data_IF_058040059470
#
_entry.id   IF_058040059470
#
_cell.length_a   1.000
_cell.length_b   1.000
_cell.length_c   1.000
_cell.angle_alpha   90.00
_cell.angle_beta   90.00
_cell.angle_gamma   90.00
#
_symmetry.space_group_name_H-M   'P 1'
#
loop_
_entity.id
_entity.type
_entity.pdbx_description
1 polymer ?
#
# COMPACT_ATOMS: atom_id res chain seq x y z
N UNK A 1 36.08 3.98 25.29
CA UNK A 1 35.18 4.31 23.77
C UNK A 1 34.46 3.32 23.48
N UNK A 2 32.75 4.22 23.92
CA UNK A 2 31.61 3.10 24.14
C UNK A 2 31.22 3.34 22.12
N UNK A 3 31.56 1.70 21.86
CA UNK A 3 31.13 1.10 20.12
C UNK A 3 29.44 2.01 20.27
N UNK A 4 29.27 2.80 19.26
CA UNK A 4 27.83 3.22 18.66
C UNK A 4 28.07 2.40 17.54
N UNK A 5 26.49 1.33 18.07
CA UNK A 5 26.02 0.70 17.54
C UNK A 5 25.27 1.09 16.56
N UNK A 6 25.26 0.75 14.92
CA UNK A 6 24.75 1.71 14.17
C UNK A 6 22.99 1.53 14.27
N UNK A 7 22.71 3.04 14.58
CA UNK A 7 20.63 3.01 14.53
C UNK A 7 20.85 2.47 13.04
N UNK A 8 19.95 0.94 13.75
CA UNK A 8 19.61 -0.01 12.48
C UNK A 8 18.69 0.79 11.87
N UNK A 9 18.35 1.29 10.82
CA UNK A 9 16.89 1.64 9.90
C UNK A 9 16.22 0.54 10.58
N UNK A 10 15.35 1.05 10.78
CA UNK A 10 13.48 0.51 10.85
C UNK A 10 12.74 0.72 9.09
N UNK A 11 13.10 -1.19 8.93
CA UNK A 11 12.30 -1.08 7.53
C UNK A 11 11.72 -1.96 7.69
N UNK A 12 10.50 -1.49 7.00
CA UNK A 12 9.25 -1.99 6.14
C UNK A 12 8.99 -2.11 5.28
N UNK A 13 8.54 -3.17 4.49
CA UNK A 13 8.11 -3.11 3.63
C UNK A 13 6.44 -3.55 3.15
N UNK A 14 5.56 -2.43 2.40
CA UNK A 14 4.39 -2.16 2.15
C UNK A 14 4.19 -2.78 0.84
N UNK A 15 3.54 -3.71 1.03
CA UNK A 15 2.95 -4.22 -0.75
C UNK A 15 1.24 -4.08 -0.93
N UNK A 16 0.27 -3.98 -1.77
CA UNK A 16 -0.68 -3.77 -2.20
C UNK A 16 -1.21 -4.28 -3.47
N UNK A 17 -1.94 -5.34 -3.88
CA UNK A 17 -1.78 -5.61 -5.30
C UNK A 17 -3.56 -5.89 -5.50
N UNK A 18 -4.16 -5.89 -6.35
CA UNK A 18 -5.46 -6.76 -6.81
C UNK A 18 -4.89 -8.11 -7.06
N UNK A 19 -6.03 -9.30 -6.18
CA UNK A 19 -5.92 -10.41 -6.23
C UNK A 19 -7.45 -10.97 -6.82
N UNK A 20 -7.10 -11.71 -8.46
CA UNK A 20 -8.61 -12.11 -9.43
C UNK A 20 -8.46 -13.62 -8.88
N UNK A 21 -9.45 -14.22 -8.60
CA UNK A 21 -9.48 -15.37 -8.63
C UNK A 21 -9.73 -16.35 -10.06
N UNK A 22 -10.45 -14.83 -10.71
CA UNK A 22 -10.35 -15.23 -12.26
C UNK A 22 -11.08 -13.76 -13.23
N UNK A 23 -11.00 -14.22 -14.50
CA UNK A 23 -10.88 -13.07 -15.19
C UNK A 23 -12.29 -12.07 -15.28
N UNK A 24 -13.14 -12.37 -14.78
CA UNK A 24 -14.10 -11.11 -14.50
C UNK A 24 -15.29 -12.16 -12.97
N UNK A 25 -15.00 -11.60 -11.80
CA UNK A 25 -15.84 -10.25 -11.52
C UNK A 25 -14.95 -9.88 -9.95
N UNK A 26 -14.22 -10.55 -9.15
CA UNK A 26 -13.99 -11.27 -7.92
C UNK A 26 -12.81 -10.34 -7.75
N UNK A 27 -11.90 -9.58 -8.03
CA UNK A 27 -11.14 -9.03 -7.60
C UNK A 27 -11.05 -8.16 -6.19
N UNK A 28 -9.76 -8.50 -5.58
CA UNK A 28 -10.06 -8.03 -4.55
C UNK A 28 -8.66 -7.62 -4.18
N UNK A 29 -8.98 -6.30 -2.83
CA UNK A 29 -7.70 -5.79 -2.37
C UNK A 29 -6.88 -6.59 -1.57
N UNK A 30 -5.58 -6.87 -1.46
CA UNK A 30 -4.94 -7.27 -0.79
C UNK A 30 -3.33 -6.46 -0.16
N UNK A 31 -3.21 -6.53 1.28
CA UNK A 31 -2.23 -5.65 1.63
C UNK A 31 -1.33 -7.28 2.28
N UNK A 32 0.16 -6.57 2.51
CA UNK A 32 0.90 -6.96 3.50
C UNK A 32 2.00 -6.45 4.43
N UNK A 33 1.81 -6.54 4.98
CA UNK A 33 2.98 -5.56 5.96
C UNK A 33 4.33 -6.64 6.22
N UNK A 34 5.23 -6.47 5.81
CA UNK A 34 6.59 -6.89 6.19
C UNK A 34 7.68 -6.43 7.22
N UNK A 35 7.31 -6.74 8.27
CA UNK A 35 8.91 -5.90 9.01
C UNK A 35 10.13 -6.75 8.84
N UNK A 36 11.01 -6.00 8.22
CA UNK A 36 12.39 -6.82 7.97
C UNK A 36 13.64 -6.32 9.24
N UNK A 37 13.24 -5.53 9.72
CA UNK A 37 14.44 -4.93 10.65
C UNK A 37 13.71 -3.50 11.77
N UNK A 38 12.85 -4.18 12.28
CA UNK A 38 11.97 -3.54 13.88
C UNK A 38 12.39 -4.59 15.11
N UNK A 39 12.84 -3.59 15.87
CA UNK A 39 13.15 -3.48 17.94
C UNK A 39 12.25 -2.98 18.06
N UNK A 40 11.35 -2.10 17.65
CA UNK A 40 10.65 -1.66 18.03
C UNK A 40 9.22 -1.76 18.18
N UNK A 41 8.49 -2.83 19.15
CA UNK A 41 7.18 -3.39 18.92
C UNK A 41 6.27 -1.81 18.70
N UNK A 42 6.35 -0.99 19.25
CA UNK A 42 5.51 0.26 19.31
C UNK A 42 5.24 0.75 18.14
N UNK A 43 6.64 1.20 17.19
CA UNK A 43 6.46 1.17 15.90
C UNK A 43 5.64 0.19 14.67
N UNK A 44 5.63 -1.08 15.02
CA UNK A 44 5.08 -2.24 14.59
C UNK A 44 4.02 -1.58 14.39
N UNK A 45 3.31 -1.88 15.87
CA UNK A 45 1.57 -1.68 16.25
C UNK A 45 1.10 -0.52 15.90
N UNK A 46 1.70 0.44 15.75
CA UNK A 46 1.62 1.82 15.36
C UNK A 46 1.08 1.87 13.37
N UNK A 47 2.45 1.19 12.61
CA UNK A 47 2.46 0.96 11.23
C UNK A 47 1.38 -0.25 10.99
N UNK A 48 1.23 -1.15 12.12
CA UNK A 48 0.22 -2.32 11.83
C UNK A 48 -1.21 -1.48 11.68
N UNK A 49 -1.64 -0.70 12.54
CA UNK A 49 -2.76 0.14 13.08
C UNK A 49 -3.50 0.96 11.46
N UNK A 50 -2.14 1.72 11.45
CA UNK A 50 -2.20 3.21 10.22
C UNK A 50 -2.49 1.60 8.82
N UNK A 51 -2.26 0.55 8.99
CA UNK A 51 -2.34 -0.41 7.54
C UNK A 51 -3.81 -1.23 7.24
N UNK A 52 -4.32 -0.82 9.00
CA UNK A 52 -5.49 -1.79 9.32
C UNK A 52 -6.71 -0.67 8.68
N UNK A 53 -6.32 0.63 8.51
CA UNK A 53 -7.02 1.68 8.00
C UNK A 53 -7.47 1.53 6.97
N UNK A 54 -6.19 1.68 5.95
CA UNK A 54 -5.74 1.30 4.69
C UNK A 54 -6.24 0.82 3.84
N UNK A 55 -6.25 -0.51 4.60
CA UNK A 55 -6.77 -2.30 4.03
C UNK A 55 -8.18 -1.88 3.95
N UNK A 56 -8.80 -1.65 5.89
CA UNK A 56 -10.40 -1.06 5.22
C UNK A 56 -10.62 0.10 4.33
N UNK A 57 -10.23 0.68 4.04
CA UNK A 57 -10.57 1.40 2.66
C UNK A 57 -10.59 0.71 1.77
N UNK A 58 -9.56 0.06 1.23
CA UNK A 58 -9.11 -0.88 -0.28
C UNK A 58 -10.46 -1.76 -0.39
N UNK A 59 -10.48 -2.32 0.59
CA UNK A 59 -11.99 -3.09 0.62
C UNK A 59 -13.52 -2.76 0.25
N UNK A 60 -13.67 -1.32 0.87
CA UNK A 60 -14.52 -0.43 0.49
C UNK A 60 -14.88 -0.11 -1.37
N UNK A 61 -13.66 -0.21 -2.15
CA UNK A 61 -13.84 0.14 -3.19
C UNK A 61 -14.02 -0.69 -3.94
N UNK A 62 -14.09 -2.08 -3.71
CA UNK A 62 -14.58 -3.34 -4.10
C UNK A 62 -16.27 -2.91 -4.54
N UNK A 63 -16.45 -1.74 -5.00
CA UNK A 63 -17.55 -1.93 -6.33
C UNK A 63 -16.81 -1.63 -7.42
N UNK A 64 -17.62 -1.57 -8.78
CA UNK A 64 -17.06 -1.42 -10.46
C UNK A 64 -16.06 -0.95 -10.61
N UNK A 65 -15.08 -0.49 -10.57
CA UNK A 65 -14.20 0.23 -11.31
C UNK A 65 -14.63 0.60 -12.60
N UNK A 66 -15.65 1.55 -12.51
CA UNK A 66 -15.55 2.61 -13.90
C UNK A 66 -14.54 3.65 -13.98
N UNK A 67 -14.08 2.57 -14.46
CA UNK A 67 -12.57 3.49 -15.46
C UNK A 67 -13.05 4.33 -15.75
N UNK A 68 -12.64 5.68 -14.22
CA UNK A 68 -12.39 6.96 -14.76
C UNK A 68 -12.21 7.49 -16.18
N UNK A 69 -13.38 7.99 -16.90
CA UNK A 69 -12.85 8.18 -18.24
C UNK A 69 -11.68 8.59 -18.58
N UNK A 70 -11.30 7.78 -19.71
CA UNK A 70 -9.68 8.44 -20.04
C UNK A 70 -9.91 9.73 -20.54
N UNK A 71 -8.75 11.04 -19.59
CA UNK A 71 -8.99 11.89 -19.66
C UNK A 71 -8.33 11.99 -21.14
N UNK A 72 -8.87 12.27 -22.15
CA UNK A 72 -8.54 12.62 -23.29
C UNK A 72 -8.14 14.10 -23.29
N UNK A 73 -6.96 13.91 -23.07
CA UNK A 73 -5.95 15.61 -22.50
C UNK A 73 -5.95 15.79 -24.47
N UNK A 74 -6.40 16.17 -25.25
CA UNK A 74 -5.80 16.76 -26.34
C UNK A 74 -4.91 17.53 -26.12
N UNK A 75 -3.49 17.46 -27.08
CA UNK A 75 -2.09 17.77 -26.41
C UNK A 75 -2.37 19.43 -27.40
N UNK A 76 -2.84 20.08 -26.43
CA UNK A 76 -2.72 21.65 -27.10
C UNK A 76 -1.66 21.67 -27.78
N UNK A 77 -1.70 22.77 -28.87
CA UNK A 77 -0.23 22.84 -30.14
C UNK A 77 -0.18 24.15 -29.36
N UNK A 78 1.40 24.10 -29.14
CA UNK A 78 1.60 25.61 -28.95
C UNK A 78 1.80 26.45 -29.74
N UNK A 79 1.08 27.44 -29.42
CA UNK A 79 1.23 29.12 -29.95
C UNK A 79 2.23 29.99 -29.12
#
# INVERSE_FOLDING_TARGET
MAAQRPLQDQVFILRFWRESADADEDARWRVLVRNIHTRRRDVVDDVQRAFAIVTSNLSLVEGPFEAAEPLDVEPTPDE
#
